data_IF_683158740215
#
_entry.id   IF_683158740215
#
_cell.length_a   1.000
_cell.length_b   1.000
_cell.length_c   1.000
_cell.angle_alpha   90.00
_cell.angle_beta   90.00
_cell.angle_gamma   90.00
#
_symmetry.space_group_name_H-M   'P 1'
#
loop_
_entity.id
_entity.type
_entity.pdbx_description
1 polymer ?
#
# COMPACT_ATOMS: atom_id res chain seq x y z
N UNK A 1 -15.54 19.50 5.39
CA UNK A 1 -14.75 18.57 5.75
C UNK A 1 -13.99 18.07 5.26
N UNK A 2 -12.65 17.71 5.45
CA UNK A 2 -11.78 17.01 4.67
C UNK A 2 -11.98 15.62 4.99
N UNK A 3 -11.94 15.11 4.01
CA UNK A 3 -11.80 13.13 3.45
C UNK A 3 -10.29 12.46 3.39
N UNK A 4 -10.15 11.65 3.90
CA UNK A 4 -8.95 10.92 3.75
C UNK A 4 -9.61 9.12 2.65
N UNK A 5 -8.92 9.07 1.61
CA UNK A 5 -9.18 8.28 0.70
C UNK A 5 -8.75 6.66 1.02
N UNK A 6 -9.58 5.62 1.84
CA UNK A 6 -9.61 4.62 2.01
C UNK A 6 -9.66 3.66 0.60
N UNK A 7 -8.98 2.35 0.51
CA UNK A 7 -9.33 0.99 0.23
C UNK A 7 -10.81 0.80 -0.17
N UNK A 8 -11.35 0.93 1.08
CA UNK A 8 -12.86 0.94 0.95
C UNK A 8 -13.59 1.64 0.91
N UNK A 9 -12.93 3.09 0.75
CA UNK A 9 -13.89 4.58 0.38
C UNK A 9 -13.13 5.29 1.33
N UNK A 10 -14.37 6.39 1.28
CA UNK A 10 -13.18 7.93 1.81
C UNK A 10 -14.25 7.80 3.27
N UNK A 11 -13.10 8.49 3.87
CA UNK A 11 -13.72 7.99 5.66
C UNK A 11 -13.62 9.78 5.67
N UNK A 12 -14.40 10.31 6.62
CA UNK A 12 -14.04 11.56 7.47
C UNK A 12 -12.63 11.59 8.26
N UNK A 13 -12.25 12.97 8.03
CA UNK A 13 -10.34 12.71 8.82
C UNK A 13 -10.40 12.50 9.84
N UNK A 14 -11.62 13.34 10.52
CA UNK A 14 -11.31 12.84 12.09
C UNK A 14 -11.89 11.37 12.34
N UNK A 15 -12.27 10.74 12.04
CA UNK A 15 -12.57 9.25 11.82
C UNK A 15 -11.10 8.46 11.55
N UNK A 16 -10.01 8.95 11.44
CA UNK A 16 -8.41 8.34 11.66
C UNK A 16 -7.72 7.60 12.23
N UNK A 17 -8.21 8.05 13.31
CA UNK A 17 -7.77 7.76 15.18
C UNK A 17 -6.28 7.58 15.23
N UNK A 18 -5.60 6.78 15.76
CA UNK A 18 -4.32 6.40 15.60
C UNK A 18 -3.31 5.97 14.42
N UNK A 19 -2.98 6.31 13.85
CA UNK A 19 -2.45 6.27 12.70
C UNK A 19 -0.96 5.52 12.42
N UNK A 20 -0.65 4.67 11.51
CA UNK A 20 0.50 4.28 11.45
C UNK A 20 0.64 5.21 9.98
N UNK A 21 1.74 5.78 9.46
CA UNK A 21 1.63 6.64 8.67
C UNK A 21 2.41 6.01 7.28
N UNK A 22 3.59 5.58 7.81
CA UNK A 22 4.15 4.66 6.44
C UNK A 22 4.39 3.15 7.02
N UNK A 23 3.48 2.27 6.17
CA UNK A 23 3.72 1.10 6.69
C UNK A 23 3.61 0.06 5.16
N UNK A 24 3.86 -1.37 5.24
CA UNK A 24 4.40 -2.20 4.55
C UNK A 24 2.79 -3.56 4.61
N UNK A 25 2.04 -3.64 3.76
CA UNK A 25 1.20 -4.70 3.88
C UNK A 25 1.61 -5.74 3.12
N UNK A 26 1.54 -5.42 2.05
CA UNK A 26 1.71 -6.37 0.36
C UNK A 26 2.67 -5.68 -0.34
N UNK A 27 4.05 -6.92 -0.20
CA UNK A 27 4.91 -6.70 -0.57
C UNK A 27 5.51 -7.98 -1.76
N UNK A 28 4.78 -7.82 -2.92
CA UNK A 28 4.48 -9.42 -3.91
C UNK A 28 5.37 -8.83 -5.45
N UNK A 29 6.25 -8.89 -5.58
CA UNK A 29 6.77 -8.94 -6.82
C UNK A 29 7.60 -10.09 -6.97
N UNK A 30 7.84 -10.50 -8.69
CA UNK A 30 9.21 -11.53 -8.33
C UNK A 30 10.94 -10.66 -8.55
N UNK A 31 10.91 -8.93 -8.57
CA UNK A 31 12.33 -8.69 -8.45
C UNK A 31 12.23 -8.92 -6.67
N UNK A 32 10.97 -8.66 -6.18
CA UNK A 32 11.18 -9.08 -4.57
C UNK A 32 11.14 -10.25 -3.95
N UNK A 33 10.86 -11.18 -4.81
CA UNK A 33 10.89 -12.36 -4.56
C UNK A 33 12.39 -13.14 -4.87
N UNK A 34 13.16 -12.69 -6.50
CA UNK A 34 13.90 -12.75 -6.64
C UNK A 34 15.55 -12.82 -5.77
N UNK A 35 15.14 -10.84 -5.52
CA UNK A 35 16.68 -10.27 -4.89
C UNK A 35 16.19 -10.08 -3.77
N UNK A 36 15.11 -10.07 -2.83
CA UNK A 36 14.77 -9.86 -1.47
C UNK A 36 13.81 -10.45 -0.66
N UNK A 37 13.86 -11.86 -0.98
CA UNK A 37 13.11 -12.46 -0.25
C UNK A 37 12.34 -12.54 1.43
N UNK A 38 13.69 -11.90 2.37
CA UNK A 38 13.17 -11.44 3.54
C UNK A 38 12.55 -10.23 3.49
N UNK A 39 11.84 -9.45 2.53
CA UNK A 39 10.77 -8.82 2.73
C UNK A 39 9.65 -9.13 1.79
N UNK A 40 9.50 -10.37 1.16
CA UNK A 40 8.28 -10.71 0.54
C UNK A 40 7.10 -10.56 1.20
N UNK A 41 6.25 -9.76 1.61
CA UNK A 41 5.15 -10.02 2.46
C UNK A 41 3.85 -10.19 1.19
N UNK A 42 3.51 -11.77 0.58
CA UNK A 42 2.48 -12.12 0.15
C UNK A 42 1.39 -12.93 0.91
N UNK A 43 1.17 -13.13 1.84
CA UNK A 43 -0.08 -13.97 2.55
C UNK A 43 -0.70 -12.87 3.13
N UNK A 44 -1.80 -12.80 3.25
CA UNK A 44 -3.01 -11.77 3.77
C UNK A 44 -3.32 -12.47 5.14
N UNK A 45 -3.47 -14.03 4.86
CA UNK A 45 -3.99 -14.53 6.93
C UNK A 45 -2.51 -13.85 7.73
N UNK A 46 -1.14 -13.50 7.38
CA UNK A 46 -0.25 -13.38 8.21
C UNK A 46 -0.16 -11.85 8.53
N UNK A 47 -0.49 -10.71 6.80
CA UNK A 47 -0.88 -9.38 7.27
C UNK A 47 -2.19 -9.41 8.35
N UNK A 48 -3.29 -9.81 8.09
CA UNK A 48 -4.11 -10.06 8.88
C UNK A 48 -4.15 -9.96 10.33
N UNK A 49 -3.26 -11.21 10.92
CA UNK A 49 -2.88 -10.68 11.98
C UNK A 49 -2.05 -10.06 12.93
N UNK A 50 -0.92 -9.49 11.92
CA UNK A 50 -0.09 -8.45 12.22
C UNK A 50 -0.75 -6.92 12.30
N UNK A 51 -1.81 -7.04 11.76
CA UNK A 51 -2.81 -5.89 11.70
C UNK A 51 -3.75 -5.99 12.65
N UNK A 52 -4.14 -7.17 13.06
CA UNK A 52 -5.13 -7.25 14.13
C UNK A 52 -4.40 -7.10 15.63
N UNK A 53 -3.37 -7.65 15.80
CA UNK A 53 -2.31 -7.23 16.72
C UNK A 53 -2.43 -5.28 16.82
N UNK A 54 -2.19 -4.95 16.04
CA UNK A 54 -2.18 -3.79 15.42
C UNK A 54 -3.41 -2.83 16.22
N UNK A 55 -4.23 -3.35 15.31
CA UNK A 55 -5.59 -2.83 15.87
C UNK A 55 -5.96 -3.21 17.58
N UNK A 56 -5.66 -4.12 18.11
CA UNK A 56 -5.89 -4.16 19.78
C UNK A 56 -4.98 -3.23 20.40
N UNK A 57 -3.86 -2.62 20.02
CA UNK A 57 -3.32 -1.80 20.45
C UNK A 57 -3.67 -0.56 20.41
N UNK A 58 -5.02 -0.47 19.62
CA UNK A 58 -5.79 1.11 19.02
C UNK A 58 -5.28 1.45 17.94
N UNK A 59 -4.52 0.92 16.90
CA UNK A 59 -4.38 1.89 15.67
C UNK A 59 -5.71 1.63 14.64
N UNK A 60 -6.11 2.59 14.43
CA UNK A 60 -7.64 2.76 13.59
C UNK A 60 -7.13 2.74 11.93
N UNK A 61 -5.98 3.36 11.88
CA UNK A 61 -5.59 3.50 10.02
C UNK A 61 -4.19 3.53 10.18
N UNK A 62 -3.78 2.59 8.91
CA UNK A 62 -2.36 2.32 8.09
C UNK A 62 -2.70 2.91 6.94
N UNK A 63 -1.10 3.76 6.55
CA UNK A 63 -0.63 3.71 5.24
C UNK A 63 -0.19 2.73 4.72
N UNK A 64 -0.62 2.23 3.84
CA UNK A 64 0.32 1.51 3.19
C UNK A 64 1.27 2.00 1.73
N UNK A 65 2.65 2.39 2.02
CA UNK A 65 3.73 3.18 1.38
C UNK A 65 4.23 2.78 0.01
N UNK A 66 3.77 1.29 -0.45
CA UNK A 66 3.84 0.31 -1.23
C UNK A 66 3.39 1.16 -2.70
N UNK A 67 4.15 2.04 -3.66
CA UNK A 67 3.63 2.67 -4.71
C UNK A 67 3.44 1.58 -5.72
N UNK A 68 2.96 1.89 -6.74
CA UNK A 68 2.69 1.06 -8.46
C UNK A 68 3.77 0.43 -8.59
N UNK A 69 3.30 -1.11 -8.99
CA UNK A 69 4.30 -1.67 -10.05
C UNK A 69 5.72 -1.99 -9.46
N UNK A 70 5.67 -1.58 -7.77
CA UNK A 70 6.73 -2.40 -7.01
C UNK A 70 6.53 -3.81 -6.06
N UNK A 71 5.43 -3.97 -6.08
CA UNK A 71 4.77 -5.28 -5.34
C UNK A 71 3.07 -4.89 -4.46
N UNK A 72 3.02 -3.85 -4.87
CA UNK A 72 1.33 -3.60 -4.07
C UNK A 72 0.68 -4.52 -4.97
N UNK A 73 -0.39 -4.41 -4.09
CA UNK A 73 -1.98 -5.32 -4.44
C UNK A 73 -3.20 -4.70 -3.69
N UNK A 74 -3.60 -4.12 -4.25
CA UNK A 74 -4.97 -3.19 -3.73
C UNK A 74 -6.17 -4.07 -3.46
N UNK A 75 -6.48 -5.33 -4.03
CA UNK A 75 -7.59 -6.28 -3.93
C UNK A 75 -6.68 -7.20 -2.58
N UNK A 76 -5.96 -7.42 -2.45
CA UNK A 76 -5.05 -7.65 -1.05
C UNK A 76 -5.27 -6.95 0.24
N UNK A 77 -5.01 -5.65 0.31
CA UNK A 77 -5.16 -4.47 0.62
C UNK A 77 -6.24 -4.47 1.01
N UNK A 78 -7.51 -4.67 0.31
CA UNK A 78 -9.22 -4.45 0.63
C UNK A 78 -9.55 -5.40 1.15
N UNK A 79 -8.74 -6.60 1.29
CA UNK A 79 -8.94 -7.89 1.91
C UNK A 79 -8.58 -7.97 3.50
N UNK A 80 -7.23 -7.19 3.53
CA UNK A 80 -6.64 -6.69 5.44
C UNK A 80 -7.51 -6.00 5.67
N UNK A 81 -8.12 -4.88 5.02
CA UNK A 81 -8.85 -3.71 5.20
C UNK A 81 -10.56 -4.28 6.05
N UNK A 82 -11.07 -4.98 4.84
CA UNK A 82 -12.44 -5.77 5.62
C UNK A 82 -11.94 -6.98 6.74
N UNK A 83 -11.38 -7.49 6.50
CA UNK A 83 -11.21 -8.66 8.01
C UNK A 83 -10.81 -8.15 9.34
N UNK A 84 -9.82 -6.80 9.18
CA UNK A 84 -9.39 -6.20 10.22
C UNK A 84 -10.05 -4.62 10.82
N UNK A 85 -10.91 -4.50 9.80
CA UNK A 85 -12.09 -2.99 9.79
C UNK A 85 -10.87 -1.95 10.27
N UNK A 86 -9.37 -1.71 9.95
CA UNK A 86 -8.44 -0.83 9.87
C UNK A 86 -8.38 -0.19 8.87
N UNK A 87 -8.26 1.03 8.76
CA UNK A 87 -8.39 2.01 7.38
C UNK A 87 -7.33 2.06 7.09
N UNK A 88 -7.42 1.23 5.53
CA UNK A 88 -6.13 1.30 4.65
C UNK A 88 -6.34 2.27 3.64
N UNK A 89 -4.55 3.44 3.61
CA UNK A 89 -4.54 4.45 2.94
C UNK A 89 -4.05 3.63 1.83
N UNK A 90 -4.06 3.73 0.38
CA UNK A 90 -3.00 3.38 -0.73
C UNK A 90 -2.07 4.31 -0.84
N UNK A 91 -0.73 4.18 -1.02
CA UNK A 91 -0.13 5.11 -2.06
C UNK A 91 -0.24 4.78 -3.26
N UNK A 92 0.05 5.96 -4.29
CA UNK A 92 -0.26 5.74 -5.69
C UNK A 92 2.09 6.56 -5.66
N UNK A 93 2.19 6.63 -7.04
CA UNK A 93 3.27 7.18 -7.67
C UNK A 93 4.22 5.72 -7.92
N UNK A 94 5.55 5.94 -7.62
CA UNK A 94 6.49 5.14 -8.10
C UNK A 94 8.02 5.37 -6.66
N UNK A 95 8.39 4.60 -6.57
CA UNK A 95 9.78 4.02 -5.76
C UNK A 95 11.09 4.36 -6.33
N UNK A 96 12.12 3.76 -5.74
CA UNK A 96 13.60 4.06 -5.97
C UNK A 96 13.88 3.11 -7.49
N UNK A 97 14.49 3.70 -8.43
CA UNK A 97 14.61 2.84 -9.64
C UNK A 97 15.30 0.83 -9.07
N UNK A 98 16.08 1.46 -8.23
CA UNK A 98 16.35 -0.05 -7.96
C UNK A 98 15.09 -1.49 -7.73
N UNK A 99 13.86 -0.49 -7.77
CA UNK A 99 12.73 -1.95 -7.08
C UNK A 99 12.05 -1.66 -8.76
N UNK A 100 12.68 -1.48 -9.84
CA UNK A 100 12.28 -1.68 -11.16
C UNK A 100 13.41 -2.38 -12.03
N UNK A 101 12.44 -2.81 -12.77
CA UNK A 101 13.67 -3.80 -13.94
C UNK A 101 14.04 -3.01 -15.03
N UNK A 102 15.01 -3.65 -15.89
CA UNK A 102 15.68 -2.19 -16.15
C UNK A 102 14.61 -1.76 -17.80
N UNK A 103 13.75 -2.63 -18.46
CA UNK A 103 12.63 -2.52 -18.78
C UNK A 103 11.20 -2.15 -18.45
N UNK A 104 11.77 -1.65 -17.20
CA UNK A 104 10.21 -1.17 -16.64
C UNK A 104 9.65 -0.23 -17.29
N UNK A 105 8.27 -0.04 -17.38
CA UNK A 105 7.57 1.51 -18.44
C UNK A 105 7.58 2.53 -17.85
N UNK A 106 8.20 2.49 -16.67
CA UNK A 106 8.49 4.11 -15.61
C UNK A 106 9.48 4.73 -15.94
N UNK A 107 10.45 4.16 -16.58
CA UNK A 107 11.83 4.52 -17.09
C UNK A 107 11.38 5.18 -18.72
N UNK A 108 10.20 4.95 -19.11
CA UNK A 108 9.79 5.28 -20.32
C UNK A 108 9.28 6.29 -20.88
N UNK A 109 8.05 6.26 -19.95
CA UNK A 109 6.92 7.41 -19.80
C UNK A 109 7.43 8.79 -19.67
N UNK A 110 6.65 9.66 -20.12
CA UNK A 110 7.51 10.84 -19.54
C UNK A 110 6.73 11.70 -18.21
N UNK A 111 7.00 12.52 -17.20
CA UNK A 111 6.66 13.24 -16.16
C UNK A 111 5.23 13.68 -16.50
N UNK A 112 4.64 14.21 -17.52
CA UNK A 112 3.67 14.55 -17.75
C UNK A 112 2.45 13.09 -17.85
N UNK A 113 3.01 11.93 -18.34
CA UNK A 113 2.10 10.55 -18.24
C UNK A 113 1.67 9.88 -17.23
N UNK A 114 3.02 10.21 -15.90
CA UNK A 114 3.36 9.89 -15.14
C UNK A 114 2.52 10.83 -14.22
N UNK A 115 1.94 11.94 -14.09
CA UNK A 115 1.11 13.20 -13.69
C UNK A 115 -0.51 12.35 -14.12
N UNK A 116 -1.07 12.37 -15.28
CA UNK A 116 -2.46 11.48 -15.53
C UNK A 116 -2.40 11.00 -15.16
N UNK A 117 -1.52 9.73 -14.91
CA UNK A 117 -1.94 8.38 -14.35
C UNK A 117 -1.82 8.28 -12.41
N UNK A 118 -1.53 9.52 -12.09
CA UNK A 118 -1.47 9.50 -10.41
C UNK A 118 -2.21 10.21 -9.92
N UNK A 119 -2.18 11.12 -10.44
CA UNK A 119 -3.50 12.67 -10.05
C UNK A 119 -4.26 13.14 -10.95
N UNK A 120 -4.78 12.50 -12.51
CA UNK A 120 -5.00 12.96 -13.25
C UNK A 120 -6.20 12.42 -13.29
#
# INVERSE_FOLDING_TARGET
MSVIRTVLGDIAASEAGVTYAHEHLILDSALIEAGYPHILLNDVDAAVAEVDAARSAGVATMVDAMPCASGRDVVRLARISERTGVNIVVATGLHHPRYYGPTHWTGIVSAEELAELFIG
#
